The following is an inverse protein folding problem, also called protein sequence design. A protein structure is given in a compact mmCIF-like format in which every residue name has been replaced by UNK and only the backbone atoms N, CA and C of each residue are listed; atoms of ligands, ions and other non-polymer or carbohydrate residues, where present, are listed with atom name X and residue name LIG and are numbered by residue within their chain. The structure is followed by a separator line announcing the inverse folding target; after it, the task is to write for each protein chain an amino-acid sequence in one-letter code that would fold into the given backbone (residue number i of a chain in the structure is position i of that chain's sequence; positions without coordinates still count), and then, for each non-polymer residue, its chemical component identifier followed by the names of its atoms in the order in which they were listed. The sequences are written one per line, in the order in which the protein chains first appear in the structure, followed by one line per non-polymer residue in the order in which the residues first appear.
data_IF_329383730120
#
_entry.id   IF_329383730120
#
_cell.length_a   1.000
_cell.length_b   1.000
_cell.length_c   1.000
_cell.angle_alpha   90.00
_cell.angle_beta   90.00
_cell.angle_gamma   90.00
#
_symmetry.space_group_name_H-M   'P 1'
#
loop_
_entity.id
_entity.type
_entity.pdbx_description
1 polymer ?
#
# COMPACT_ATOMS: atom_id res chain seq x y z
N UNK A 1 -9.48 3.34 -0.61
CA UNK A 1 -8.91 2.67 -1.64
C UNK A 1 -9.85 1.34 -2.19
N UNK A 2 -10.03 1.37 -3.31
CA UNK A 2 -10.84 0.64 -4.21
C UNK A 2 -10.24 -0.22 -5.41
N UNK A 3 -10.10 -1.42 -5.13
CA UNK A 3 -9.63 -2.35 -6.70
C UNK A 3 -10.94 -2.53 -7.02
N UNK A 4 -11.40 -2.50 -8.36
CA UNK A 4 -12.56 -2.58 -8.87
C UNK A 4 -12.50 -3.39 -10.04
N UNK A 5 -13.40 -4.40 -10.50
CA UNK A 5 -13.32 -5.41 -11.93
C UNK A 5 -11.82 -5.37 -12.28
N UNK A 6 -10.92 -5.86 -11.31
CA UNK A 6 -9.72 -6.14 -12.07
C UNK A 6 -9.51 -7.47 -11.98
N UNK A 7 -9.26 -8.08 -12.86
CA UNK A 7 -9.57 -9.66 -13.04
C UNK A 7 -7.64 -9.99 -13.76
N UNK A 8 -7.06 -9.63 -13.74
CA UNK A 8 -5.52 -9.40 -14.19
C UNK A 8 -4.62 -9.14 -13.36
N UNK A 9 -4.41 -9.58 -12.25
CA UNK A 9 -3.65 -8.49 -11.08
C UNK A 9 -2.37 -8.65 -11.26
N UNK A 10 -1.36 -9.92 -11.86
CA UNK A 10 -0.34 -9.98 -11.86
C UNK A 10 0.08 -9.18 -13.48
N UNK A 11 1.06 -8.10 -13.49
CA UNK A 11 1.33 -7.83 -14.82
C UNK A 11 2.93 -7.15 -14.47
N UNK A 12 3.67 -6.92 -16.10
CA UNK A 12 4.79 -6.69 -16.15
C UNK A 12 4.45 -5.26 -16.15
N UNK A 13 5.40 -4.17 -14.87
CA UNK A 13 5.41 -2.98 -14.95
C UNK A 13 6.49 -2.06 -14.55
N UNK A 14 6.77 -0.75 -15.25
CA UNK A 14 8.18 -0.17 -14.17
C UNK A 14 7.31 0.36 -13.10
N UNK A 15 7.48 -0.63 -12.14
CA UNK A 15 6.79 -0.48 -11.04
C UNK A 15 7.31 0.78 -10.09
N UNK A 16 8.07 1.69 -10.29
CA UNK A 16 9.15 2.48 -9.77
C UNK A 16 8.63 4.15 -10.13
N UNK A 17 8.04 3.82 -11.44
CA UNK A 17 7.74 5.13 -12.76
C UNK A 17 6.31 5.11 -12.11
N UNK A 18 5.84 3.85 -12.08
CA UNK A 18 4.31 3.95 -11.71
C UNK A 18 3.77 4.66 -10.07
N UNK A 19 4.50 3.90 -9.55
CA UNK A 19 4.65 4.68 -7.86
C UNK A 19 4.72 6.05 -8.11
N UNK A 20 5.83 6.89 -8.71
CA UNK A 20 6.25 7.96 -8.81
C UNK A 20 5.10 8.80 -9.32
N UNK A 21 4.02 8.29 -10.20
CA UNK A 21 2.88 9.37 -10.64
C UNK A 21 2.07 9.38 -9.29
N UNK A 22 1.49 8.24 -9.15
CA UNK A 22 0.83 7.98 -8.22
C UNK A 22 1.02 8.57 -6.75
N UNK A 23 2.23 8.87 -6.29
CA UNK A 23 2.59 9.48 -4.96
C UNK A 23 2.50 10.60 -5.70
N UNK A 24 2.98 11.30 -6.39
CA UNK A 24 2.85 12.27 -7.07
C UNK A 24 1.32 13.11 -7.29
N UNK A 25 0.34 12.52 -7.68
CA UNK A 25 -0.86 12.10 -7.83
C UNK A 25 -1.38 12.15 -6.01
N UNK A 26 -1.40 11.38 -5.18
CA UNK A 26 -1.79 11.57 -3.73
C UNK A 26 -1.36 12.20 -3.08
N UNK A 27 -0.07 12.57 -3.17
CA UNK A 27 0.79 13.90 -1.95
C UNK A 27 0.18 15.06 -3.22
N UNK A 28 -0.61 15.53 -3.80
CA UNK A 28 -0.97 16.60 -4.25
C UNK A 28 -2.85 17.19 -3.90
N UNK A 29 -3.09 15.64 -4.01
CA UNK A 29 -4.32 15.48 -3.70
C UNK A 29 -4.70 15.70 -1.91
N UNK A 30 -4.31 15.13 -1.24
CA UNK A 30 -3.80 15.52 0.42
C UNK A 30 -2.94 16.91 0.28
N UNK A 31 -2.67 17.16 0.00
CA UNK A 31 -1.43 18.23 0.30
C UNK A 31 -2.89 20.37 -0.12
N UNK A 32 -3.69 19.81 -1.19
CA UNK A 32 -4.61 20.68 -1.88
C UNK A 32 -6.07 20.36 -0.97
N UNK A 33 -6.23 19.77 -0.32
CA UNK A 33 -7.69 19.36 0.25
C UNK A 33 -7.91 19.41 2.13
N UNK A 34 -8.44 20.77 2.30
CA UNK A 34 -8.57 20.74 3.61
C UNK A 34 -9.08 19.90 4.65
N UNK A 35 -8.34 19.90 6.29
CA UNK A 35 -9.00 19.20 6.69
C UNK A 35 -10.58 18.72 7.12
N UNK A 36 -10.94 17.85 7.41
CA UNK A 36 -12.41 17.23 7.06
C UNK A 36 -12.35 16.91 5.61
N UNK A 37 -11.72 16.40 4.32
CA UNK A 37 -11.99 16.41 3.14
C UNK A 37 -11.60 15.03 2.81
N UNK A 38 -11.76 14.86 2.02
CA UNK A 38 -11.77 13.15 1.62
C UNK A 38 -10.74 13.26 0.19
N UNK A 39 -10.02 12.23 0.23
CA UNK A 39 -9.17 11.81 -0.51
C UNK A 39 -9.01 10.03 -1.26
N UNK A 40 -9.35 10.12 -2.12
CA UNK A 40 -9.75 8.63 -2.78
C UNK A 40 -8.57 8.13 -3.68
N UNK A 41 -8.95 6.60 -4.17
CA UNK A 41 -7.98 6.14 -4.74
C UNK A 41 -8.64 5.02 -5.27
N UNK A 42 -8.47 5.24 -6.88
CA UNK A 42 -9.67 3.16 -7.51
C UNK A 42 -8.71 2.91 -8.56
N UNK A 43 -8.84 1.86 -8.35
CA UNK A 43 -7.98 1.22 -9.46
C UNK A 43 -9.10 0.20 -10.24
N UNK A 44 -9.31 0.22 -11.43
CA UNK A 44 -9.80 -0.65 -12.20
C UNK A 44 -9.07 -1.04 -13.31
N UNK A 45 -9.74 -2.35 -14.03
CA UNK A 45 -9.12 -2.74 -15.26
C UNK A 45 -10.03 -2.70 -16.22
N UNK A 46 -10.18 -2.23 -17.55
CA UNK A 46 -11.06 -1.70 -18.66
C UNK A 46 -10.58 -3.19 -19.97
N UNK A 47 -11.45 -3.31 -20.14
CA UNK A 47 -11.76 -4.23 -21.20
C UNK A 47 -10.31 -4.09 -22.45
N UNK A 48 -9.44 -4.54 -22.37
CA UNK A 48 -8.00 -4.71 -23.12
C UNK A 48 -8.41 -5.20 -24.32
N UNK A 49 -7.98 -4.33 -25.25
CA UNK A 49 -8.19 -4.32 -26.67
C UNK A 49 -6.59 -5.21 -27.23
N UNK A 50 -5.38 -5.33 -26.69
CA UNK A 50 -4.21 -5.52 -27.15
C UNK A 50 -3.95 -6.88 -26.96
N UNK A 51 -3.61 -7.80 -27.39
CA UNK A 51 -3.62 -9.45 -26.96
C UNK A 51 -2.32 -9.46 -26.10
N UNK A 52 -2.51 -9.79 -25.12
CA UNK A 52 -1.19 -10.26 -23.57
C UNK A 52 -1.18 -8.82 -22.74
N UNK A 53 -2.07 -7.32 -23.33
CA UNK A 53 -2.09 -6.43 -22.41
C UNK A 53 -3.43 -6.47 -21.81
N UNK A 54 -3.66 -5.80 -20.76
CA UNK A 54 -4.67 -5.17 -19.60
C UNK A 54 -4.23 -3.93 -20.11
N UNK A 55 -5.76 -2.98 -19.55
CA UNK A 55 -6.31 -1.27 -20.14
C UNK A 55 -6.19 -1.37 -18.07
N UNK A 56 -5.61 -0.20 -17.57
CA UNK A 56 -5.67 -0.17 -16.34
C UNK A 56 -5.92 1.34 -15.92
N UNK A 57 -6.91 1.45 -15.42
CA UNK A 57 -7.07 3.13 -15.19
C UNK A 57 -6.95 3.30 -13.09
N UNK A 58 -6.15 4.48 -13.01
CA UNK A 58 -5.81 4.85 -11.72
C UNK A 58 -6.51 5.57 -11.69
N UNK A 59 -7.58 6.40 -10.78
CA UNK A 59 -8.13 7.02 -10.70
C UNK A 59 -8.07 7.88 -8.99
N UNK A 60 -7.04 9.51 -9.05
CA UNK A 60 -7.16 9.70 -7.45
C UNK A 60 -7.95 11.00 -7.55
N UNK A 61 -8.81 10.72 -6.64
CA UNK A 61 -10.08 11.98 -6.59
C UNK A 61 -9.78 12.98 -5.27
N UNK A 62 -9.72 13.98 -5.51
CA UNK A 62 -9.99 14.97 -3.88
C UNK A 62 -11.06 15.56 -3.53
N UNK A 63 -11.48 16.08 -2.32
CA UNK A 63 -12.43 17.26 -2.44
C UNK A 63 -12.15 18.58 -1.80
N UNK A 64 -10.90 18.68 -2.31
CA UNK A 64 -9.97 20.08 -2.38
C UNK A 64 -10.48 21.04 -2.84
N UNK A 65 -9.48 22.30 -2.90
CA UNK A 65 -9.86 22.88 -3.33
C UNK A 65 -10.67 23.89 -4.93
N UNK A 66 -9.87 22.50 -6.20
CA UNK A 66 -10.20 22.25 -7.37
C UNK A 66 -9.48 23.69 -8.04
N UNK A 67 -9.15 23.49 -9.21
CA UNK A 67 -8.18 24.60 -10.22
C UNK A 67 -9.35 25.26 -11.31
N UNK A 68 -9.00 26.22 -11.80
CA UNK A 68 -9.56 27.20 -12.40
C UNK A 68 -9.55 26.29 -14.00
N UNK A 69 -10.12 26.39 -14.75
CA UNK A 69 -10.59 26.06 -16.15
C UNK A 69 -8.88 26.12 -16.77
N UNK A 70 -8.66 27.40 -17.10
CA UNK A 70 -7.44 27.85 -17.50
C UNK A 70 -6.05 27.45 -17.05
N UNK A 71 -5.82 27.29 -15.78
CA UNK A 71 -5.21 26.29 -15.20
C UNK A 71 -4.90 24.98 -15.25
N UNK A 72 -5.97 24.46 -15.37
CA UNK A 72 -6.30 22.96 -15.63
C UNK A 72 -5.86 22.40 -16.79
N UNK A 73 -5.94 23.51 -17.74
CA UNK A 73 -5.49 22.88 -19.29
C UNK A 73 -3.97 23.30 -19.26
N UNK A 74 -3.27 23.76 -18.41
CA UNK A 74 -1.77 24.15 -18.34
C UNK A 74 -1.07 23.17 -17.37
N UNK A 75 -1.69 22.47 -16.41
CA UNK A 75 -1.56 21.78 -14.77
C UNK A 75 -0.13 20.91 -15.40
N UNK A 76 -0.30 19.94 -16.57
CA UNK A 76 0.76 19.13 -17.15
C UNK A 76 2.40 20.15 -17.96
N UNK A 77 2.15 21.30 -18.20
CA UNK A 77 3.70 22.11 -18.45
C UNK A 77 4.06 22.29 -17.38
N UNK A 78 5.69 22.38 -17.65
CA UNK A 78 6.66 22.18 -16.48
C UNK A 78 6.52 24.29 -15.94
N UNK A 79 6.81 23.99 -14.90
CA UNK A 79 6.91 25.13 -14.09
C UNK A 79 5.55 25.67 -13.40
N UNK A 80 4.30 24.97 -14.40
CA UNK A 80 3.60 25.78 -14.27
C UNK A 80 2.58 25.86 -12.39
N UNK A 81 1.83 26.72 -12.30
CA UNK A 81 1.65 26.78 -11.11
C UNK A 81 0.14 27.92 -11.09
N UNK A 82 -0.81 27.99 -10.17
CA UNK A 82 -2.11 28.63 -9.82
C UNK A 82 -1.51 29.56 -9.26
N UNK A 83 -1.56 30.70 -9.41
CA UNK A 83 -1.36 32.20 -8.59
C UNK A 83 -2.65 32.57 -8.14
N UNK A 84 -3.39 31.53 -6.65
CA UNK A 84 -3.94 32.42 -5.70
C UNK A 84 -3.53 32.87 -4.66
N UNK A 85 -3.86 33.50 -3.55
CA UNK A 85 -3.66 33.62 -2.35
C UNK A 85 -3.64 32.52 -1.70
N UNK A 86 -4.39 31.81 -1.34
CA UNK A 86 -4.47 30.08 -0.97
C UNK A 86 -3.43 29.41 -1.58
N UNK A 87 -2.89 29.30 -2.46
CA UNK A 87 -1.88 28.37 -3.01
C UNK A 87 -0.84 28.96 -2.79
N UNK A 88 -0.10 30.30 -2.89
CA UNK A 88 0.71 30.47 -3.13
C UNK A 88 1.69 30.40 -1.60
N UNK A 89 0.96 30.19 -0.30
CA UNK A 89 1.40 29.65 1.13
C UNK A 89 2.11 27.46 0.55
N UNK A 90 1.80 27.43 -0.52
CA UNK A 90 2.04 26.08 -0.43
C UNK A 90 3.33 25.93 -1.22
N UNK A 91 4.62 25.13 -0.85
CA UNK A 91 5.80 25.16 -1.73
C UNK A 91 5.80 23.65 -2.46
N UNK A 92 6.10 24.49 -3.65
CA UNK A 92 6.24 23.26 -4.86
C UNK A 92 7.07 23.40 -5.89
N UNK A 93 7.42 22.86 -6.65
CA UNK A 93 8.60 23.32 -7.77
C UNK A 93 7.97 23.45 -8.87
N UNK A 94 6.54 22.89 -9.15
CA UNK A 94 5.88 22.88 -10.63
C UNK A 94 6.17 21.96 -11.60
N UNK A 95 6.95 21.00 -11.16
CA UNK A 95 7.76 19.92 -12.27
C UNK A 95 6.88 18.55 -12.26
N UNK A 96 6.18 18.29 -11.16
CA UNK A 96 5.73 17.13 -10.66
C UNK A 96 4.96 16.52 -11.26
N UNK A 97 3.84 17.43 -12.00
CA UNK A 97 2.90 17.12 -12.65
C UNK A 97 3.20 16.71 -14.85
N UNK A 98 4.18 17.83 -14.62
CA UNK A 98 5.02 17.51 -16.05
C UNK A 98 5.23 16.43 -16.05
N UNK A 99 6.43 15.97 -14.72
CA UNK A 99 7.16 14.44 -14.89
C UNK A 99 6.25 13.48 -14.63
N UNK A 100 4.87 13.27 -13.89
CA UNK A 100 3.60 12.80 -14.36
C UNK A 100 3.40 12.25 -15.43
N UNK A 101 3.36 13.57 -16.64
CA UNK A 101 2.44 12.91 -17.62
C UNK A 101 3.55 12.56 -18.66
N UNK A 102 4.76 12.84 -18.48
CA UNK A 102 6.07 12.44 -19.17
C UNK A 102 6.00 10.71 -19.12
N UNK A 103 6.18 10.21 -17.65
CA UNK A 103 6.21 9.06 -17.75
C UNK A 103 5.00 8.39 -18.23
N UNK A 104 3.80 8.71 -17.81
CA UNK A 104 2.57 8.19 -18.52
C UNK A 104 2.22 7.70 -19.86
N UNK A 105 2.89 9.14 -20.71
CA UNK A 105 3.26 8.70 -22.52
C UNK A 105 4.22 7.82 -22.43
N UNK A 106 5.23 7.28 -21.67
CA UNK A 106 6.14 6.22 -21.61
C UNK A 106 5.93 5.86 -21.90
N UNK A 107 4.97 5.38 -20.82
CA UNK A 107 4.18 3.94 -20.80
C UNK A 107 3.46 3.50 -22.00
N UNK A 108 2.72 4.95 -22.86
CA UNK A 108 1.86 4.76 -23.45
C UNK A 108 0.27 4.44 -23.31
N UNK A 109 0.60 5.26 -21.82
CA UNK A 109 -0.62 5.45 -21.32
C UNK A 109 -1.49 7.06 -21.89
N UNK A 110 -2.03 7.22 -21.01
CA UNK A 110 -2.55 9.02 -21.21
C UNK A 110 -3.24 9.03 -19.72
N UNK A 111 -3.08 10.69 -19.47
CA UNK A 111 -3.44 11.36 -18.05
C UNK A 111 -4.60 12.69 -18.59
N UNK A 112 -5.41 12.80 -17.57
CA UNK A 112 -6.59 13.42 -18.11
C UNK A 112 -7.04 14.10 -16.31
N UNK A 113 -7.27 15.00 -16.43
CA UNK A 113 -7.74 16.15 -14.75
C UNK A 113 -9.34 15.97 -15.60
N UNK A 114 -10.36 16.55 -13.99
CA UNK A 114 -11.55 16.91 -14.14
C UNK A 114 -11.24 17.51 -12.82
N UNK A 115 -11.79 18.69 -12.99
CA UNK A 115 -11.71 19.76 -11.98
C UNK A 115 -12.70 21.00 -12.12
N UNK A 116 -13.31 21.57 -11.26
CA UNK A 116 -13.75 22.58 -11.33
C UNK A 116 -13.72 23.59 -9.97
N UNK A 117 -13.23 24.54 -9.08
CA UNK A 117 -13.07 25.72 -8.31
C UNK A 117 -14.20 24.95 -7.06
N UNK A 118 -13.47 25.08 -6.62
CA UNK A 118 -14.11 24.66 -4.92
C UNK A 118 -15.36 23.33 -4.91
N UNK A 119 -14.57 22.26 -6.02
CA UNK A 119 -15.38 21.02 -6.21
C UNK A 119 -14.21 20.06 -6.33
N UNK A 120 -12.80 20.33 -5.61
CA UNK A 120 -11.93 19.17 -6.30
C UNK A 120 -11.30 18.78 -7.19
N UNK A 121 -10.71 17.74 -7.39
CA UNK A 121 -10.15 17.55 -8.73
C UNK A 121 -10.00 16.08 -8.51
N UNK A 122 -10.29 15.48 -10.39
CA UNK A 122 -10.35 13.72 -10.13
C UNK A 122 -9.25 13.76 -11.20
N UNK A 123 -7.79 13.24 -11.02
CA UNK A 123 -7.01 13.22 -11.69
C UNK A 123 -7.34 11.31 -12.44
N UNK A 124 -7.28 10.98 -13.47
CA UNK A 124 -7.27 9.77 -14.22
C UNK A 124 -6.26 9.18 -15.45
N UNK A 125 -5.49 8.27 -15.08
CA UNK A 125 -4.61 8.13 -15.36
C UNK A 125 -4.91 6.21 -16.04
N UNK A 126 -4.80 6.38 -17.54
CA UNK A 126 -4.81 5.15 -18.37
C UNK A 126 -3.59 4.93 -18.80
N UNK A 127 -3.09 3.08 -18.07
CA UNK A 127 -2.00 2.55 -18.84
C UNK A 127 -2.04 1.41 -19.51
N UNK A 128 -1.66 0.74 -20.19
CA UNK A 128 -1.86 -0.50 -20.81
C UNK A 128 -0.20 -1.33 -20.43
N UNK A 129 -1.09 -2.36 -19.41
CA UNK A 129 0.30 -2.91 -18.80
C UNK A 129 -0.01 -4.30 -19.54
N UNK A 130 1.13 -4.91 -19.32
CA UNK A 130 1.70 -6.71 -20.34
C UNK A 130 0.89 -7.18 -18.74
N UNK A 131 -0.15 -8.67 -19.41
CA UNK A 131 0.02 -9.65 -18.03
C UNK A 131 0.74 -10.88 -18.25
N UNK A 132 0.93 -10.75 -17.09
CA UNK A 132 1.79 -12.06 -16.42
C UNK A 132 0.90 -13.59 -16.82
N UNK A 133 0.93 -13.90 -18.11
CA UNK A 133 0.15 -14.91 -18.53
C UNK A 133 -0.14 -16.56 -17.73
N UNK A 134 1.88 -16.63 -16.66
CA UNK A 134 2.16 -17.51 -16.27
C UNK A 134 1.17 -18.01 -15.04
N UNK A 135 0.34 -16.41 -14.71
CA UNK A 135 -0.13 -16.65 -13.15
C UNK A 135 -2.11 -16.73 -13.43
N UNK A 136 -2.29 -16.99 -14.73
CA UNK A 136 -3.48 -16.81 -15.01
C UNK A 136 -4.53 -18.08 -14.37
N UNK A 137 -4.93 -18.29 -13.34
CA UNK A 137 -5.64 -18.97 -12.73
C UNK A 137 -6.40 -18.17 -11.65
N UNK A 138 -7.54 -18.08 -12.21
CA UNK A 138 -8.93 -18.00 -12.01
C UNK A 138 -9.63 -19.28 -12.13
N UNK A 139 -8.51 -20.83 -11.42
CA UNK A 139 -9.19 -21.49 -11.39
C UNK A 139 -10.61 -21.31 -10.18
N UNK A 140 -11.32 -22.21 -10.58
CA UNK A 140 -12.83 -22.77 -9.40
C UNK A 140 -11.59 -23.60 -8.29
N UNK A 141 -12.29 -23.16 -7.08
CA UNK A 141 -11.66 -23.83 -6.15
C UNK A 141 -12.35 -25.02 -5.93
N UNK A 142 -12.11 -25.97 -6.09
CA UNK A 142 -12.82 -27.28 -5.77
C UNK A 142 -13.76 -27.66 -4.66
N UNK A 143 -12.68 -27.20 -4.04
CA UNK A 143 -13.39 -27.10 -2.40
C UNK A 143 -14.88 -25.60 -2.06
N UNK A 144 -14.55 -25.23 -2.65
CA UNK A 144 -15.70 -23.71 -2.85
C UNK A 144 -16.94 -23.74 -3.92
N UNK A 145 -16.92 -24.38 -4.84
CA UNK A 145 -17.43 -24.93 -5.65
C UNK A 145 -19.21 -24.89 -5.41
N UNK A 146 -20.01 -24.15 -5.62
CA UNK A 146 -21.28 -24.23 -5.41
C UNK A 146 -21.84 -23.77 -3.77
N UNK A 147 -20.41 -23.21 -2.62
CA UNK A 147 -20.57 -22.75 -1.36
C UNK A 147 -21.32 -21.15 -1.91
N UNK A 148 -22.22 -21.16 -0.86
CA UNK A 148 -22.86 -19.75 -0.67
C UNK A 148 -22.20 -19.13 0.50
N UNK A 149 -21.91 -17.44 -0.06
CA UNK A 149 -21.35 -16.54 0.08
C UNK A 149 -22.28 -15.27 1.18
N UNK A 150 -22.16 -14.35 2.11
CA UNK A 150 -22.91 -13.29 2.07
C UNK A 150 -22.11 -12.44 2.06
N UNK A 151 -22.03 -11.18 1.59
CA UNK A 151 -20.89 -10.00 1.67
C UNK A 151 -21.43 -9.00 1.82
N UNK A 152 -20.89 -8.02 2.71
CA UNK A 152 -21.81 -7.37 3.83
C UNK A 152 -20.62 -5.85 3.45
N UNK A 153 -21.17 -4.51 2.82
CA UNK A 153 -20.54 -3.52 2.72
C UNK A 153 -21.48 -2.22 2.31
N UNK A 154 -21.25 -1.08 2.84
CA UNK A 154 -22.13 -0.06 2.56
C UNK A 154 -21.85 0.84 1.33
N UNK A 155 -20.63 0.17 0.72
CA UNK A 155 -20.44 0.16 -0.96
C UNK A 155 -20.83 -0.78 -1.78
N UNK A 156 -22.08 -0.81 -2.60
CA UNK A 156 -22.35 -0.76 -3.81
C UNK A 156 -21.45 -1.67 -4.72
N UNK A 157 -20.38 -0.68 -5.40
CA UNK A 157 -19.34 -0.77 -6.16
C UNK A 157 -18.77 -2.39 -5.34
N UNK A 158 -18.19 -2.00 -4.15
CA UNK A 158 -16.93 -2.80 -3.51
C UNK A 158 -17.75 -4.74 -3.42
N UNK A 159 -19.38 -4.23 -3.15
CA UNK A 159 -20.29 -5.53 -2.90
C UNK A 159 -20.18 -6.87 -4.13
N UNK A 160 -20.52 -5.77 -5.59
CA UNK A 160 -20.30 -6.60 -6.72
C UNK A 160 -18.99 -6.89 -7.33
N UNK A 161 -18.12 -6.25 -7.01
CA UNK A 161 -16.79 -6.44 -6.69
C UNK A 161 -16.61 -7.89 -6.26
N UNK A 162 -16.12 -7.93 -5.55
CA UNK A 162 -16.44 -9.00 -4.47
C UNK A 162 -17.25 -10.27 -4.60
N UNK A 163 -18.57 -10.13 -4.95
CA UNK A 163 -19.50 -10.61 -5.87
C UNK A 163 -18.80 -11.79 -6.51
N UNK A 164 -18.17 -10.94 -7.19
CA UNK A 164 -17.78 -11.61 -8.96
C UNK A 164 -16.75 -11.79 -8.52
N UNK A 165 -15.62 -11.34 -7.56
CA UNK A 165 -14.21 -12.71 -6.91
C UNK A 165 -14.79 -13.54 -6.33
N UNK A 166 -16.04 -14.18 -6.01
CA UNK A 166 -16.11 -15.01 -5.48
C UNK A 166 -17.29 -16.08 -6.56
N UNK A 167 -18.02 -15.44 -7.52
CA UNK A 167 -18.22 -16.07 -8.46
C UNK A 167 -17.36 -17.11 -9.02
N UNK A 168 -16.15 -15.93 -9.90
CA UNK A 168 -14.76 -16.67 -10.37
C UNK A 168 -14.35 -17.54 -9.16
N UNK A 169 -14.16 -17.91 -8.13
CA UNK A 169 -13.80 -19.12 -7.41
C UNK A 169 -14.54 -20.12 -7.28
N UNK A 170 -15.87 -20.31 -7.67
CA UNK A 170 -16.70 -20.90 -7.83
C UNK A 170 -18.14 -21.15 -6.86
N UNK A 171 -17.82 -19.68 -6.07
CA UNK A 171 -18.98 -19.86 -5.26
C UNK A 171 -20.41 -19.18 -5.68
N UNK A 172 -21.84 -19.63 -4.73
CA UNK A 172 -22.56 -18.49 -4.79
C UNK A 172 -22.43 -17.35 -3.66
N UNK A 173 -22.78 -16.46 -4.39
CA UNK A 173 -22.89 -14.87 -3.45
C UNK A 173 -23.33 -14.32 -3.31
N UNK A 174 -24.14 -13.79 -2.46
CA UNK A 174 -25.39 -12.58 -1.89
C UNK A 174 -24.73 -11.67 -1.18
N UNK A 175 -25.24 -10.29 -1.41
CA UNK A 175 -24.52 -9.17 -0.59
C UNK A 175 -26.12 -8.48 0.19
N UNK A 176 -25.91 -7.64 0.77
CA UNK A 176 -26.16 -6.78 1.40
C UNK A 176 -25.26 -5.42 1.80
N UNK A 177 -25.87 -4.36 2.13
CA UNK A 177 -25.41 -2.84 2.53
C UNK A 177 -25.45 -2.45 3.92
N UNK A 178 -26.19 -3.34 4.81
CA UNK A 178 -26.20 -3.33 6.03
C UNK A 178 -26.24 -3.84 6.74
N UNK A 179 -25.38 -4.27 8.42
CA UNK A 179 -24.78 -5.03 9.04
C UNK A 179 -26.47 -5.78 9.40
N UNK A 180 -27.54 -4.97 10.02
CA UNK A 180 -28.49 -5.52 10.16
C UNK A 180 -29.06 -6.78 9.70
N UNK A 181 -29.28 -5.73 8.12
CA UNK A 181 -29.82 -6.86 7.19
C UNK A 181 -29.12 -8.30 6.80
N UNK A 182 -27.66 -8.21 7.19
CA UNK A 182 -26.78 -9.23 7.35
C UNK A 182 -27.31 -10.79 8.44
N UNK A 183 -27.39 -9.84 10.05
CA UNK A 183 -27.99 -10.86 10.47
C UNK A 183 -29.42 -11.13 10.38
N UNK A 184 -30.49 -10.76 9.48
CA UNK A 184 -31.54 -11.29 9.30
C UNK A 184 -31.61 -12.24 8.20
N UNK A 185 -30.18 -12.21 7.24
CA UNK A 185 -30.25 -13.01 6.21
C UNK A 185 -29.32 -14.26 6.62
N UNK A 186 -28.96 -13.89 7.70
CA UNK A 186 -28.11 -15.27 8.15
C UNK A 186 -29.03 -16.50 8.88
N UNK A 187 -29.76 -15.23 9.60
CA UNK A 187 -31.23 -16.14 10.53
C UNK A 187 -31.68 -17.09 9.28
N UNK A 188 -32.37 -16.02 8.83
CA UNK A 188 -32.90 -16.93 7.12
C UNK A 188 -32.27 -17.88 6.97
N UNK A 189 -31.41 -17.85 6.72
CA UNK A 189 -30.61 -18.99 5.40
C UNK A 189 -30.11 -20.47 6.30
N UNK A 190 -30.17 -19.87 7.80
CA UNK A 190 -30.61 -21.16 8.80
C UNK A 190 -31.99 -21.63 8.62
N UNK A 191 -32.96 -21.20 8.75
CA UNK A 191 -34.03 -21.85 8.82
C UNK A 191 -34.76 -22.48 7.30
N UNK A 192 -33.76 -21.71 6.36
CA UNK A 192 -34.29 -22.31 5.17
C UNK A 192 -33.66 -23.54 4.69
N UNK A 193 -32.80 -23.76 5.56
CA UNK A 193 -31.59 -25.08 5.41
C UNK A 193 -30.77 -24.24 4.09
N UNK A 194 -30.47 -23.41 3.61
CA UNK A 194 -29.37 -23.22 2.53
C UNK A 194 -28.28 -21.71 3.32
N UNK A 195 -27.39 -22.77 4.55
CA UNK A 195 -26.74 -21.58 5.04
C UNK A 195 -25.72 -21.18 4.38
N UNK A 196 -24.83 -19.86 4.61
CA UNK A 196 -23.81 -19.81 4.62
C UNK A 196 -22.90 -20.34 4.66
N UNK A 197 -21.68 -20.21 3.97
CA UNK A 197 -20.45 -21.03 4.41
C UNK A 197 -19.37 -19.91 4.21
N UNK A 198 -19.45 -19.23 4.43
CA UNK A 198 -18.68 -17.40 4.25
C UNK A 198 -19.56 -16.35 4.38
N UNK A 199 -18.72 -15.25 5.38
CA UNK A 199 -18.91 -13.81 5.53
C UNK A 199 -18.14 -13.25 4.94
N UNK A 200 -17.82 -12.20 4.20
CA UNK A 200 -16.94 -11.24 4.12
C UNK A 200 -17.93 -9.87 4.68
N UNK A 201 -17.16 -9.70 5.08
CA UNK A 201 -17.88 -8.15 6.06
C UNK A 201 -16.86 -7.26 6.35
N UNK A 202 -17.72 -5.66 5.73
CA UNK A 202 -16.88 -4.70 6.11
C UNK A 202 -16.91 -4.19 7.77
N UNK A 203 -15.36 -3.77 7.89
CA UNK A 203 -14.88 -3.59 9.15
C UNK A 203 -16.13 -2.41 9.81
N UNK A 204 -16.42 -1.12 8.86
CA UNK A 204 -16.92 0.27 9.19
C UNK A 204 -18.44 0.06 8.30
N UNK A 205 -19.50 -0.18 9.12
CA UNK A 205 -20.80 -0.23 8.50
C UNK A 205 -21.53 1.07 9.08
N UNK A 206 -22.62 1.37 8.58
CA UNK A 206 -23.28 2.49 8.88
C UNK A 206 -23.77 2.45 10.12
N UNK A 207 -24.61 1.64 10.36
CA UNK A 207 -25.27 0.81 11.46
C UNK A 207 -24.90 0.12 12.26
N UNK A 208 -23.72 -0.48 12.35
CA UNK A 208 -22.91 -0.98 12.97
C UNK A 208 -21.88 -1.82 12.50
N UNK A 209 -20.54 -2.07 13.67
CA UNK A 209 -19.29 -2.23 12.77
C UNK A 209 -19.42 -3.55 13.09
N UNK A 210 -18.21 -4.75 11.73
CA UNK A 210 -18.11 -5.37 11.56
C UNK A 210 -17.86 -6.56 12.91
N UNK A 211 -17.36 -6.67 14.13
CA UNK A 211 -17.51 -6.95 15.21
C UNK A 211 -19.04 -7.51 15.89
N UNK A 212 -19.47 -6.62 15.35
CA UNK A 212 -20.70 -6.68 16.11
C UNK A 212 -21.77 -7.49 15.80
N UNK A 213 -21.63 -6.79 13.86
CA UNK A 213 -22.38 -7.95 13.53
C UNK A 213 -21.83 -9.77 13.46
N UNK A 214 -20.92 -9.58 13.53
CA UNK A 214 -20.00 -11.08 14.10
C UNK A 214 -20.48 -11.63 15.07
N UNK A 215 -20.33 -10.92 16.37
CA UNK A 215 -21.15 -11.12 17.84
C UNK A 215 -22.16 -11.72 17.50
N UNK A 216 -23.50 -10.81 16.75
CA UNK A 216 -24.83 -10.81 16.21
C UNK A 216 -25.09 -12.33 15.87
N UNK A 217 -23.94 -12.72 14.56
CA UNK A 217 -24.15 -13.94 13.80
C UNK A 217 -23.80 -15.07 14.81
N UNK A 218 -22.52 -14.95 15.37
CA UNK A 218 -22.09 -16.12 16.59
C UNK A 218 -23.36 -16.29 17.45
N UNK A 219 -24.28 -15.22 17.75
CA UNK A 219 -25.72 -15.68 18.68
C UNK A 219 -26.73 -16.80 18.11
N UNK A 220 -26.13 -16.77 16.82
CA UNK A 220 -27.25 -17.77 16.41
C UNK A 220 -26.46 -19.78 16.40
N UNK A 221 -26.04 -19.31 17.11
CA UNK A 221 -24.94 -20.61 16.65
C UNK A 221 -24.72 -21.30 15.48
N UNK A 222 -24.03 -19.61 14.85
CA UNK A 222 -23.55 -20.02 13.22
C UNK A 222 -22.18 -20.18 13.48
N UNK A 223 -21.30 -20.77 13.57
CA UNK A 223 -20.11 -21.01 13.50
C UNK A 223 -18.92 -20.85 11.47
N UNK A 224 -20.09 -20.92 11.27
CA UNK A 224 -19.47 -20.04 9.58
C UNK A 224 -18.27 -19.25 9.51
N UNK A 225 -17.13 -19.48 8.83
CA UNK A 225 -16.07 -18.49 8.79
C UNK A 225 -16.50 -17.02 8.51
N UNK A 226 -15.90 -16.10 9.22
CA UNK A 226 -15.94 -14.76 8.97
C UNK A 226 -15.04 -14.07 8.73
N UNK A 227 -14.86 -13.32 7.65
CA UNK A 227 -13.52 -12.86 6.97
C UNK A 227 -14.31 -10.87 7.30
N UNK A 228 -13.17 -10.41 7.86
CA UNK A 228 -13.82 -8.96 7.72
C UNK A 228 -12.48 -8.21 6.72
N UNK A 229 -13.02 -7.61 5.98
CA UNK A 229 -12.72 -6.57 4.76
C UNK A 229 -11.91 -5.11 6.01
N UNK A 230 -10.84 -4.83 6.18
CA UNK A 230 -10.12 -3.30 6.86
C UNK A 230 -9.83 -2.83 5.78
N UNK A 231 -9.39 -1.42 5.93
CA UNK A 231 -8.70 -0.20 5.39
C UNK A 231 -7.41 -0.07 6.34
N UNK A 232 -7.16 -0.60 7.25
CA UNK A 232 -6.20 -0.37 8.70
C UNK A 232 -5.62 -1.57 8.94
N UNK A 233 -4.44 -1.00 9.66
CA UNK A 233 -3.76 -2.19 10.32
C UNK A 233 -4.81 -2.50 11.53
N UNK A 234 -5.22 -4.22 11.49
CA UNK A 234 -5.91 -4.57 12.90
C UNK A 234 -5.14 -4.47 13.60
N UNK A 235 -3.94 -4.93 14.18
CA UNK A 235 -3.29 -4.76 15.04
C UNK A 235 -4.14 -4.70 16.59
N UNK A 236 -4.62 -3.04 16.87
CA UNK A 236 -5.33 -2.71 17.85
C UNK A 236 -6.67 -3.83 18.03
N UNK A 237 -7.16 -3.99 17.26
CA UNK A 237 -8.81 -4.60 17.40
C UNK A 237 -8.36 -6.25 17.37
N UNK A 238 -7.37 -6.89 16.71
CA UNK A 238 -7.02 -8.54 16.08
C UNK A 238 -7.52 -9.10 17.53
N UNK A 239 -7.23 -8.64 19.12
CA UNK A 239 -8.12 -10.11 19.65
C UNK A 239 -9.16 -8.97 20.29
N UNK A 240 -9.31 -8.62 20.21
CA UNK A 240 -11.48 -8.17 19.99
C UNK A 240 -12.10 -9.24 19.08
N UNK A 241 -11.37 -8.98 17.65
CA UNK A 241 -12.43 -9.68 16.96
C UNK A 241 -11.82 -11.00 17.19
N UNK A 242 -10.87 -11.32 17.29
CA UNK A 242 -10.56 -13.03 17.46
C UNK A 242 -11.61 -13.44 18.62
N UNK A 243 -11.72 -12.51 19.87
CA UNK A 243 -12.52 -13.51 20.73
C UNK A 243 -14.40 -12.74 20.47
N UNK A 244 -14.67 -12.48 19.37
CA UNK A 244 -16.33 -12.16 18.81
C UNK A 244 -15.86 -13.42 17.64
N UNK A 245 -15.07 -13.83 17.08
CA UNK A 245 -14.84 -15.40 16.61
C UNK A 245 -14.94 -14.81 14.88
N UNK A 246 -14.35 -14.08 15.07
CA UNK A 246 -13.34 -13.82 13.38
C UNK A 246 -12.32 -14.22 13.17
N UNK A 247 -12.88 -14.83 11.92
CA UNK A 247 -12.24 -16.61 11.11
C UNK A 247 -10.92 -15.49 10.57
N UNK A 248 -10.76 -14.47 9.89
CA UNK A 248 -9.60 -14.01 8.99
C UNK A 248 -9.65 -12.41 8.90
N UNK A 249 -8.79 -11.59 8.26
CA UNK A 249 -8.97 -10.57 7.72
C UNK A 249 -8.34 -10.52 6.50
N UNK A 250 -8.81 -9.63 5.53
CA UNK A 250 -8.65 -9.20 4.47
C UNK A 250 -8.51 -7.50 4.51
N UNK A 251 -7.05 -7.22 3.65
CA UNK A 251 -7.02 -5.79 3.41
C UNK A 251 -7.94 -5.33 2.02
N UNK A 252 -8.37 -3.91 2.88
CA UNK A 252 -8.88 -3.39 1.31
C UNK A 252 -7.64 -2.34 0.62
N UNK A 253 -7.23 -2.26 -0.69
CA UNK A 253 -8.38 -2.81 -1.23
C UNK A 253 -7.66 -4.42 -1.72
N UNK A 254 -8.96 -4.92 -1.70
CA UNK A 254 -9.00 -6.67 -1.86
C UNK A 254 -8.72 -7.01 -3.21
N UNK A 255 -7.55 -8.15 -3.45
CA UNK A 255 -7.63 -8.61 -4.54
C UNK A 255 -8.09 -9.82 -4.57
N UNK A 256 -8.04 -10.76 -5.60
CA UNK A 256 -8.64 -12.19 -6.09
C UNK A 256 -7.78 -12.92 -5.40
N UNK A 257 -6.37 -12.69 -5.48
CA UNK A 257 -5.27 -13.54 -4.32
C UNK A 257 -5.64 -13.38 -3.00
N UNK A 258 -5.59 -12.14 -2.60
CA UNK A 258 -5.84 -12.09 -1.14
C UNK A 258 -7.70 -12.88 -0.33
N UNK A 259 -8.24 -12.52 -1.45
CA UNK A 259 -9.61 -13.18 -1.37
C UNK A 259 -9.59 -14.54 -1.16
N UNK A 260 -9.11 -15.36 -1.61
CA UNK A 260 -8.49 -16.93 -2.37
C UNK A 260 -7.89 -17.11 -0.98
N UNK A 261 -6.79 -16.87 -0.56
CA UNK A 261 -5.95 -17.08 0.68
C UNK A 261 -6.37 -16.78 2.07
N UNK A 262 -7.38 -15.70 1.87
CA UNK A 262 -8.43 -15.75 3.25
C UNK A 262 -9.16 -16.64 3.34
N UNK A 263 -10.06 -16.95 1.99
CA UNK A 263 -10.99 -17.75 2.16
C UNK A 263 -10.37 -19.23 2.69
N UNK A 264 -9.24 -19.58 1.93
CA UNK A 264 -8.41 -21.05 2.06
C UNK A 264 -7.89 -21.30 3.46
N UNK A 265 -7.91 -20.20 4.04
CA UNK A 265 -7.18 -20.21 5.70
C UNK A 265 -8.36 -19.88 6.69
N UNK A 266 -9.81 -19.52 6.38
CA UNK A 266 -10.94 -19.43 6.76
C UNK A 266 -11.60 -21.03 7.07
N UNK A 267 -11.30 -22.42 5.98
CA UNK A 267 -11.99 -23.31 5.92
C UNK A 267 -11.03 -24.15 6.40
N UNK A 268 -9.87 -23.79 7.08
CA UNK A 268 -8.60 -24.72 7.58
C UNK A 268 -7.52 -25.23 6.61
N UNK A 269 -8.13 -24.70 5.39
CA UNK A 269 -6.94 -25.50 4.45
C UNK A 269 -5.55 -24.11 4.01
N UNK A 270 -4.87 -25.12 4.35
CA UNK A 270 -3.07 -23.98 4.13
C UNK A 270 -3.25 -23.57 2.40
N UNK A 271 -2.97 -22.08 1.99
CA UNK A 271 -2.68 -21.45 0.91
C UNK A 271 -1.32 -22.50 0.30
N UNK A 272 -1.46 -22.73 -0.98
CA UNK A 272 -0.31 -22.87 -1.46
C UNK A 272 0.53 -21.88 -1.42
N UNK A 273 2.04 -22.20 -0.56
CA UNK A 273 3.34 -21.61 -0.70
C UNK A 273 2.97 -21.11 -1.87
N UNK A 274 2.61 -19.73 -2.92
CA UNK A 274 3.30 -19.12 -3.94
C UNK A 274 5.03 -18.44 -3.70
N UNK A 275 5.91 -19.50 -4.87
CA UNK A 275 7.21 -18.94 -4.66
C UNK A 275 7.62 -17.76 -5.00
N UNK A 276 7.73 -16.83 -4.53
CA UNK A 276 8.18 -15.14 -3.98
C UNK A 276 7.15 -14.47 -3.08
N UNK A 277 6.22 -14.93 -2.26
CA UNK A 277 5.93 -14.02 -0.81
C UNK A 277 6.24 -15.00 -0.12
N UNK A 278 7.30 -14.50 0.72
CA UNK A 278 8.11 -15.11 1.70
C UNK A 278 7.13 -15.04 3.18
N UNK A 279 7.89 -16.12 3.86
CA UNK A 279 6.49 -16.42 4.64
C UNK A 279 6.52 -15.64 5.95
N UNK A 280 5.23 -15.07 6.35
CA UNK A 280 5.44 -14.22 8.01
C UNK A 280 6.31 -15.05 8.61
N UNK A 281 7.22 -15.30 8.79
CA UNK A 281 8.28 -15.54 9.73
C UNK A 281 8.33 -14.29 10.76
N UNK A 282 7.85 -14.40 12.05
CA UNK A 282 8.00 -13.24 12.51
C UNK A 282 9.59 -13.55 12.80
N UNK A 283 10.11 -12.53 12.08
CA UNK A 283 11.88 -11.82 12.21
C UNK A 283 11.14 -11.12 13.60
N UNK A 284 11.59 -11.68 14.41
CA UNK A 284 11.62 -10.72 16.10
C UNK A 284 13.14 -10.07 15.87
N UNK A 285 12.45 -8.87 15.60
CA UNK A 285 13.56 -7.51 15.06
C UNK A 285 13.60 -6.76 16.29
N UNK A 286 12.89 -7.46 17.65
CA UNK A 286 12.99 -6.77 19.45
C UNK A 286 14.39 -6.03 19.82
N UNK A 287 14.57 -5.13 20.07
CA UNK A 287 15.70 -4.42 20.67
C UNK A 287 17.29 -4.34 19.29
N UNK A 288 17.02 -4.34 18.08
CA UNK A 288 17.52 -3.71 17.04
C UNK A 288 17.02 -2.80 16.61
N UNK A 289 18.01 -1.66 16.95
CA UNK A 289 18.17 -0.58 17.09
C UNK A 289 18.85 0.42 15.46
N UNK A 290 17.81 1.16 15.00
CA UNK A 290 18.18 1.48 13.36
C UNK A 290 18.72 2.87 13.67
N UNK A 291 19.96 3.62 13.16
CA UNK A 291 19.63 5.14 12.40
C UNK A 291 18.76 4.91 11.18
N UNK A 292 18.07 5.88 10.78
CA UNK A 292 17.46 6.48 9.87
C UNK A 292 17.85 7.86 9.56
N UNK A 293 18.67 8.17 8.46
CA UNK A 293 18.70 9.34 8.04
C UNK A 293 17.95 9.73 6.48
N UNK A 294 17.09 10.77 6.98
CA UNK A 294 15.97 10.97 5.77
C UNK A 294 15.32 12.65 5.97
N UNK A 295 15.99 13.12 5.22
CA UNK A 295 15.60 14.29 4.93
C UNK A 295 13.90 14.73 4.54
N UNK A 296 13.43 14.48 4.09
CA UNK A 296 12.45 14.28 3.81
C UNK A 296 11.16 14.08 5.70
N UNK A 297 10.46 14.92 5.81
CA UNK A 297 9.83 14.49 7.72
C UNK A 297 8.65 13.74 6.65
N UNK A 298 7.63 13.45 5.99
CA UNK A 298 6.32 12.79 5.60
C UNK A 298 7.02 11.43 5.20
N UNK A 299 8.16 11.05 4.47
CA UNK A 299 9.32 10.19 4.14
C UNK A 299 9.73 9.39 5.76
N UNK A 300 10.16 10.28 5.99
CA UNK A 300 11.00 9.88 7.40
C UNK A 300 9.89 8.91 8.66
N UNK A 301 8.92 9.87 8.59
CA UNK A 301 7.67 9.84 10.06
C UNK A 301 6.93 8.07 9.04
N UNK A 302 6.64 8.14 7.68
CA UNK A 302 6.12 6.75 7.36
C UNK A 302 7.56 5.65 7.59
N UNK A 303 8.77 5.66 7.37
CA UNK A 303 9.86 4.70 7.38
C UNK A 303 9.59 4.43 8.72
N UNK A 304 9.41 5.08 10.03
CA UNK A 304 9.78 4.98 11.50
C UNK A 304 8.69 4.57 11.83
N UNK A 305 6.80 4.47 11.19
CA UNK A 305 5.85 3.85 11.48
C UNK A 305 6.01 2.26 11.17
N UNK A 306 6.31 2.21 9.91
CA UNK A 306 6.88 1.06 9.30
C UNK A 306 7.96 0.10 9.90
N UNK A 307 9.29 0.77 10.54
CA UNK A 307 9.83 -0.06 11.27
C UNK A 307 10.08 -0.52 12.59
N UNK A 308 8.90 0.73 13.37
CA UNK A 308 8.22 0.26 14.40
C UNK A 308 7.53 -0.83 14.48
N UNK A 309 6.74 -0.89 13.62
CA UNK A 309 5.76 -2.02 13.77
C UNK A 309 5.95 -3.17 13.62
N UNK A 310 7.35 -3.59 13.11
CA UNK A 310 8.23 -4.68 12.60
C UNK A 310 9.01 -5.03 13.96
N UNK A 311 9.13 -3.87 15.09
CA UNK A 311 10.02 -4.23 16.20
C UNK A 311 11.10 -3.73 16.58
N UNK A 312 11.74 -2.72 15.60
CA UNK A 312 12.99 -1.90 15.18
C UNK A 312 12.55 -0.66 16.45
N UNK A 313 13.86 -0.42 16.99
CA UNK A 313 13.90 1.07 18.05
C UNK A 313 14.59 1.87 16.58
N UNK A 314 14.20 2.94 16.57
CA UNK A 314 14.64 4.00 15.34
C UNK A 314 14.78 5.33 15.78
N UNK A 315 15.69 5.41 15.59
CA UNK A 315 16.47 6.91 16.10
C UNK A 315 16.28 7.93 14.68
N UNK A 316 16.23 9.04 14.62
CA UNK A 316 16.01 9.73 13.07
C UNK A 316 17.16 11.00 12.76
N UNK A 317 17.50 10.94 11.48
CA UNK A 317 18.55 12.50 11.28
C UNK A 317 17.96 12.93 10.16
N UNK A 318 18.20 13.75 9.93
CA UNK A 318 17.32 15.17 9.17
C UNK A 318 18.02 15.39 7.91
N UNK A 319 19.52 15.01 8.04
CA UNK A 319 20.91 15.46 7.00
C UNK A 319 21.93 14.22 7.31
N UNK A 320 22.57 14.28 6.13
CA UNK A 320 24.06 13.72 6.74
C UNK A 320 25.04 13.90 7.95
N UNK A 321 25.14 15.34 8.17
CA UNK A 321 25.62 15.50 9.13
C UNK A 321 25.54 15.71 10.64
N UNK A 322 24.08 15.44 10.20
CA UNK A 322 23.49 14.87 11.63
C UNK A 322 23.73 13.41 11.93
N UNK A 323 23.46 12.68 11.27
CA UNK A 323 23.97 10.98 11.25
C UNK A 323 24.92 10.68 11.62
N UNK A 324 26.09 11.81 10.85
CA UNK A 324 27.40 11.18 11.47
C UNK A 324 28.03 12.03 12.67
N UNK A 325 27.15 12.67 13.18
CA UNK A 325 27.40 13.02 14.53
C UNK A 325 26.63 12.12 15.28
N UNK A 326 25.52 11.77 14.99
CA UNK A 326 25.12 10.22 16.05
C UNK A 326 25.55 9.37 16.24
N UNK A 327 26.29 8.78 15.21
CA UNK A 327 27.00 7.31 14.80
C UNK A 327 28.59 7.91 16.07
N UNK A 328 29.04 9.22 15.28
CA UNK A 328 30.13 9.60 16.46
C UNK A 328 30.41 9.58 18.00
N UNK A 329 29.00 9.95 18.25
CA UNK A 329 28.85 10.16 19.71
C UNK A 329 27.91 8.92 20.02
N UNK A 330 27.78 8.38 19.21
CA UNK A 330 26.90 6.69 20.11
C UNK A 330 28.07 6.27 20.98
N UNK A 331 27.35 4.83 21.67
CA UNK A 331 27.92 3.87 22.10
C UNK A 331 28.38 2.78 21.49
N UNK A 332 29.59 2.12 21.36
CA UNK A 332 29.71 0.98 20.41
C UNK A 332 28.45 0.14 20.21
N UNK A 333 28.26 -0.52 19.32
CA UNK A 333 26.41 -1.00 19.36
C UNK A 333 25.33 -0.73 19.85
N UNK A 334 25.32 0.74 19.91
CA UNK A 334 24.16 1.52 19.71
C UNK A 334 23.31 0.99 19.28
N UNK A 335 23.68 1.22 17.80
CA UNK A 335 23.18 1.17 16.27
C UNK A 335 23.42 -0.63 15.98
N UNK A 336 22.60 -1.13 15.38
CA UNK A 336 22.85 -1.93 14.77
C UNK A 336 22.70 -2.22 13.15
N UNK A 337 22.20 -1.13 12.59
CA UNK A 337 22.47 -0.50 11.01
C UNK A 337 21.99 0.72 10.97
N UNK A 338 22.64 1.38 9.95
CA UNK A 338 22.10 2.79 9.62
C UNK A 338 21.60 2.41 8.05
N UNK A 339 20.37 2.96 7.93
CA UNK A 339 19.63 3.50 6.62
C UNK A 339 19.84 4.96 6.19
N UNK A 340 20.75 5.17 5.11
CA UNK A 340 21.10 6.35 4.60
C UNK A 340 20.51 6.44 3.67
N UNK A 341 19.58 7.60 3.31
CA UNK A 341 19.30 8.34 1.99
C UNK A 341 20.32 9.03 1.09
N UNK A 342 20.78 8.29 0.43
CA UNK A 342 21.81 8.86 -1.01
C UNK A 342 21.74 10.95 -1.18
N UNK A 343 20.61 11.43 -0.66
CA UNK A 343 19.87 12.23 -1.21
C UNK A 343 19.52 13.39 -0.10
N UNK A 344 20.48 13.94 0.17
CA UNK A 344 20.30 15.29 1.61
C UNK A 344 20.78 16.21 1.23
N UNK A 345 20.49 17.47 1.80
CA UNK A 345 20.65 18.49 2.11
C UNK A 345 21.93 18.46 2.91
N UNK A 346 22.73 19.84 2.77
CA UNK A 346 23.81 20.45 3.98
C UNK A 346 24.78 19.03 4.03
N UNK A 347 24.54 17.70 3.91
CA UNK A 347 25.50 16.25 3.48
C UNK A 347 24.97 15.01 3.41
N UNK A 348 25.16 14.84 1.56
CA UNK A 348 24.58 13.85 1.29
C UNK A 348 25.06 12.69 1.89
N UNK A 349 24.26 11.28 1.55
CA UNK A 349 24.53 9.94 2.23
C UNK A 349 26.05 9.60 1.95
N UNK A 350 26.82 9.65 0.50
CA UNK A 350 27.62 8.93 0.48
C UNK A 350 28.82 9.64 1.33
N UNK A 351 29.15 11.16 1.08
CA UNK A 351 29.39 11.83 2.02
C UNK A 351 29.83 11.88 3.09
N UNK A 352 28.34 11.44 4.10
CA UNK A 352 28.21 10.72 5.09
C UNK A 352 28.52 9.73 5.57
N UNK A 353 28.53 8.65 4.69
CA UNK A 353 29.42 7.72 4.87
C UNK A 353 30.82 7.22 4.42
N UNK A 354 31.57 8.41 4.19
CA UNK A 354 32.71 8.29 3.75
C UNK A 354 33.54 8.67 4.92
N UNK A 355 32.59 9.66 5.54
CA UNK A 355 33.08 10.23 7.42
C UNK A 355 33.23 9.25 8.36
N UNK A 356 31.50 8.43 8.37
CA UNK A 356 31.48 7.58 9.30
C UNK A 356 32.63 6.63 9.63
N UNK A 357 33.18 6.34 7.74
CA UNK A 357 34.02 5.08 7.67
C UNK A 357 35.70 5.71 8.03
N UNK A 358 35.88 6.70 8.34
CA UNK A 358 36.71 8.21 8.70
C UNK A 358 36.97 7.83 10.39
N UNK A 359 35.97 7.56 11.12
CA UNK A 359 36.26 7.72 12.94
C UNK A 359 36.96 6.76 13.14
N UNK A 360 37.62 7.26 14.25
CA UNK A 360 38.72 6.82 15.37
C UNK A 360 38.55 5.62 15.74
N UNK A 361 37.53 5.52 16.12
CA UNK A 361 37.01 3.87 16.56
C UNK A 361 36.11 2.68 15.25
N UNK A 362 36.81 1.82 15.57
CA UNK A 362 36.95 0.58 14.31
C UNK A 362 34.90 0.22 14.58
N UNK A 363 34.50 0.35 15.71
CA UNK A 363 33.62 -0.93 15.74
C UNK A 363 32.41 0.56 15.47
N UNK A 364 32.38 1.70 15.85
CA UNK A 364 31.48 2.74 14.62
C UNK A 364 31.69 3.08 13.21
N UNK A 365 33.44 2.86 13.02
CA UNK A 365 33.49 3.25 11.54
C UNK A 365 32.55 2.18 10.61
N UNK A 366 33.18 0.63 11.32
CA UNK A 366 32.82 -0.50 10.63
C UNK A 366 30.73 -0.22 10.50
N UNK A 367 29.84 0.38 11.16
CA UNK A 367 28.68 0.17 11.11
C UNK A 367 27.92 -0.34 9.80
N UNK A 368 27.11 -1.31 9.90
CA UNK A 368 26.63 -1.43 8.78
C UNK A 368 25.73 -0.45 7.37
N UNK A 369 25.85 0.25 6.69
CA UNK A 369 25.02 1.15 6.37
C UNK A 369 24.36 0.75 4.84
N UNK A 370 23.08 0.91 5.27
CA UNK A 370 22.35 0.74 3.60
C UNK A 370 22.00 1.91 2.94
N UNK A 371 22.21 2.20 1.84
CA UNK A 371 22.00 3.21 1.00
C UNK A 371 20.18 2.97 0.80
N UNK A 372 19.58 4.32 0.85
CA UNK A 372 18.02 4.57 0.24
C UNK A 372 18.08 5.29 -0.51
N UNK A 373 17.85 5.00 -2.09
CA UNK A 373 17.90 5.76 -2.85
C UNK A 373 16.06 5.39 -4.14
N UNK A 374 15.74 6.48 -4.46
CA UNK A 374 14.69 6.26 -5.39
C UNK A 374 14.66 5.81 -6.55
N UNK A 375 15.94 5.59 -6.92
CA UNK A 375 16.55 4.83 -8.32
C UNK A 375 17.98 3.82 -8.07
N UNK A 376 16.96 2.59 -8.82
CA UNK A 376 18.47 1.21 -8.41
C UNK A 376 18.70 1.23 -9.04
N UNK A 377 19.56 1.95 -10.20
CA UNK A 377 20.30 2.38 -11.35
C UNK A 377 21.60 1.81 -10.73
N UNK A 378 22.65 0.86 -11.87
CA UNK A 378 23.81 -0.12 -11.41
C UNK A 378 24.62 1.14 -11.52
N UNK A 379 24.44 2.11 -11.62
CA UNK A 379 25.73 3.42 -11.16
C UNK A 379 25.25 3.91 -10.22
N UNK A 380 23.95 3.88 -9.16
CA UNK A 380 23.74 4.61 -7.73
C UNK A 380 24.59 3.14 -6.66
N UNK A 381 24.26 2.23 -7.45
CA UNK A 381 24.20 0.80 -6.72
C UNK A 381 26.27 0.72 -6.41
N UNK A 382 26.83 0.87 -7.41
CA UNK A 382 28.44 0.92 -7.73
C UNK A 382 29.01 2.44 -6.75
N UNK A 383 28.82 3.60 -6.99
CA UNK A 383 28.75 4.32 -6.26
C UNK A 383 28.65 4.25 -4.40
N UNK A 384 27.96 3.56 -4.14
CA UNK A 384 27.11 3.29 -2.54
C UNK A 384 28.19 2.39 -2.44
N UNK A 385 28.51 1.44 -3.14
CA UNK A 385 29.45 0.13 -2.60
C UNK A 385 30.83 0.94 -2.61
N UNK A 386 31.26 1.81 -3.84
CA UNK A 386 32.73 2.61 -3.81
C UNK A 386 32.71 3.34 -2.55
N UNK A 387 32.14 4.33 -2.03
CA UNK A 387 31.86 5.11 -0.95
C UNK A 387 32.03 4.17 0.40
N UNK A 388 31.81 2.69 0.63
CA UNK A 388 32.14 2.07 1.63
C UNK A 388 30.77 1.87 2.35
N UNK A 389 29.38 1.39 1.98
CA UNK A 389 27.99 0.94 2.39
C UNK A 389 27.99 -0.58 1.98
N UNK A 390 27.33 -0.91 2.88
CA UNK A 390 27.27 -2.55 2.74
C UNK A 390 26.28 -2.65 1.63
N UNK A 391 25.02 -2.28 1.18
CA UNK A 391 24.13 -2.46 0.23
C UNK A 391 23.36 -1.62 -0.19
N UNK A 392 21.71 -2.00 -0.26
CA UNK A 392 20.89 -0.80 -1.08
C UNK A 392 19.64 -0.86 -1.21
N UNK A 393 18.49 -0.08 -0.93
CA UNK A 393 17.18 0.07 -0.84
C UNK A 393 17.05 0.54 -1.56
N UNK A 394 15.89 0.19 -2.25
CA UNK A 394 14.70 1.27 -3.39
C UNK A 394 14.03 2.14 -2.22
N UNK A 395 13.55 3.15 -2.29
CA UNK A 395 12.35 4.07 -1.86
C UNK A 395 11.14 3.91 -2.39
N UNK A 396 9.74 3.77 -1.89
CA UNK A 396 9.52 3.43 -0.53
C UNK A 396 10.15 2.26 0.04
N UNK A 397 10.85 2.06 1.55
CA UNK A 397 10.78 1.27 1.92
C UNK A 397 10.23 -0.33 2.23
N UNK A 398 10.65 -1.45 1.61
CA UNK A 398 9.95 -2.54 1.86
C UNK A 398 10.14 -3.53 2.53
N UNK A 399 9.90 -4.17 3.79
CA UNK A 399 10.53 -5.08 4.65
C UNK A 399 11.33 -6.22 4.22
N UNK A 400 10.35 -6.51 3.52
CA UNK A 400 11.06 -7.77 2.89
C UNK A 400 12.65 -7.74 2.27
N UNK A 401 12.60 -6.64 1.22
CA UNK A 401 14.01 -6.05 0.91
C UNK A 401 14.76 -5.93 1.81
N UNK A 402 14.26 -4.80 2.68
CA UNK A 402 15.09 -4.58 4.20
C UNK A 402 15.83 -5.67 4.81
N UNK A 403 14.70 -6.94 5.02
CA UNK A 403 15.11 -8.20 5.63
C UNK A 403 15.84 -8.79 4.83
N UNK A 404 15.87 -8.64 3.94
CA UNK A 404 16.91 -9.91 3.33
C UNK A 404 18.05 -9.11 2.76
N UNK A 405 18.41 -7.86 2.93
CA UNK A 405 19.38 -6.82 2.59
C UNK A 405 20.34 -7.04 4.14
N UNK A 406 19.42 -6.86 5.12
CA UNK A 406 20.30 -6.72 6.90
C UNK A 406 20.57 -8.15 6.94
N UNK A 407 19.94 -9.35 6.32
CA UNK A 407 20.81 -10.71 6.68
C UNK A 407 21.85 -11.10 6.27
N UNK A 408 22.06 -10.06 4.83
CA UNK A 408 23.84 -9.73 4.43
C UNK A 408 24.54 -9.71 4.77
N UNK A 409 24.52 -8.51 6.01
CA UNK A 409 25.16 -7.64 6.49
C UNK A 409 25.11 -7.55 8.39
N UNK A 410 23.98 -7.90 8.77
CA UNK A 410 24.22 -8.47 10.13
C UNK A 410 24.41 -10.38 10.50
#
# INVERSE_FOLDING_TARGET
MDAIDITDEDVYCDKTRLNQVLMNLLSNAIKFTPAGGTVSLRVRQLAGQVSGCGQYEFRVKDSGIGMSPEFAQKIFEPFERERTSTVSKIQGTGLGMAISKNIVDMMGGTIEVQTAPGKGSEFIVRVPLRIQAEHRKAEKIPALEGLKALVVDDDFNTCDSVTKMLVTVGMRADWTLSGKEAVLRARQSIEMGDTYKAYIIDWRLPDMNGIEVTRQIRSLNDDTPIIILTAYDWSDIEAEAKAAGVTAFCPKPMFLSDLRDSLMTAIGQKPEEQPGVLPKEPTDFAGKHILLAEDNELNREIAVEILNAYGFEVDTAENGAIAVEKVRTAAPGQYDLVLMDVQMPIMDGYTATRRIRELENPALAGIPILAMTANAFDEDRRNALECGMNGFLSKPIVIADLVQEMRKVL
#
